data_IF_764666926445
#
_entry.id   IF_764666926445
#
_cell.length_a   1.000
_cell.length_b   1.000
_cell.length_c   1.000
_cell.angle_alpha   90.00
_cell.angle_beta   90.00
_cell.angle_gamma   90.00
#
_symmetry.space_group_name_H-M   'P 1'
#
loop_
_entity.id
_entity.type
_entity.pdbx_description
1 polymer ?
#
# COMPACT_ATOMS: atom_id res chain seq x y z
N UNK A 1 -7.92 -14.97 1.76
CA UNK A 1 -6.60 -13.84 2.15
C UNK A 1 -5.44 -15.38 1.74
N UNK A 2 -4.67 -14.30 0.29
CA UNK A 2 -3.28 -15.00 0.54
C UNK A 2 -2.34 -15.44 1.15
N UNK A 3 -1.65 -15.96 2.18
CA UNK A 3 -0.44 -16.11 2.59
C UNK A 3 0.97 -15.72 2.26
N UNK A 4 0.92 -15.37 0.98
CA UNK A 4 2.18 -14.61 0.11
C UNK A 4 1.53 -13.40 0.33
N UNK A 5 0.43 -12.23 0.35
CA UNK A 5 0.32 -10.90 0.33
C UNK A 5 -0.14 -10.53 2.06
N UNK A 6 0.00 -11.72 2.74
CA UNK A 6 0.58 -11.33 4.36
C UNK A 6 1.97 -10.98 4.90
N UNK A 7 2.81 -11.77 3.92
CA UNK A 7 4.46 -12.02 4.22
C UNK A 7 4.72 -10.67 3.68
N UNK A 8 3.78 -10.02 2.39
CA UNK A 8 4.79 -8.69 1.58
C UNK A 8 4.00 -7.86 2.44
N UNK A 9 3.06 -7.77 3.10
CA UNK A 9 2.45 -6.72 3.94
C UNK A 9 3.65 -6.27 5.17
N UNK A 10 4.10 -7.78 5.97
CA UNK A 10 4.79 -7.36 6.78
C UNK A 10 6.09 -6.95 6.55
N UNK A 11 6.53 -7.48 5.66
CA UNK A 11 8.09 -6.66 5.11
C UNK A 11 8.12 -5.38 4.80
N UNK A 12 6.61 -4.78 4.21
CA UNK A 12 6.49 -3.38 3.95
C UNK A 12 6.77 -2.57 5.15
N UNK A 13 5.61 -3.32 5.99
CA UNK A 13 4.92 -2.79 7.14
C UNK A 13 6.88 -2.43 8.07
N UNK A 14 7.51 -3.44 7.97
CA UNK A 14 8.60 -3.36 9.09
C UNK A 14 9.78 -2.38 7.69
N UNK A 15 9.76 -2.64 6.95
CA UNK A 15 10.58 -1.84 6.21
C UNK A 15 10.41 -0.27 5.90
N UNK A 16 9.60 -0.11 5.70
CA UNK A 16 9.18 1.11 5.60
C UNK A 16 8.16 1.73 6.54
N UNK A 17 7.48 1.21 7.61
CA UNK A 17 7.29 2.21 8.46
C UNK A 17 7.89 1.82 10.22
N UNK A 18 8.80 1.17 9.83
CA UNK A 18 10.13 0.75 11.37
C UNK A 18 9.07 -0.01 12.47
N UNK A 19 7.59 -0.64 12.00
CA UNK A 19 6.80 -1.83 12.93
C UNK A 19 7.30 -2.89 13.24
N UNK A 20 7.48 -2.92 14.00
CA UNK A 20 8.43 -4.48 14.64
C UNK A 20 6.99 -5.78 14.38
N UNK A 21 7.50 -7.01 13.93
CA UNK A 21 6.43 -7.84 13.84
C UNK A 21 5.91 -8.21 15.13
N UNK A 22 5.62 -7.42 16.60
CA UNK A 22 5.38 -8.14 17.39
C UNK A 22 4.45 -6.87 17.69
N UNK A 23 4.51 -5.31 17.20
CA UNK A 23 3.21 -4.38 17.04
C UNK A 23 2.34 -4.85 15.92
N UNK A 24 2.67 -6.03 15.05
CA UNK A 24 1.28 -5.48 13.96
C UNK A 24 0.23 -6.26 14.66
N UNK A 25 -0.04 -6.88 15.99
CA UNK A 25 -1.40 -7.24 15.99
C UNK A 25 -1.96 -5.92 17.10
N UNK A 26 -1.57 -5.18 17.15
CA UNK A 26 -2.23 -3.86 17.95
C UNK A 26 -2.34 -2.62 16.40
N UNK A 27 -1.30 -2.88 15.05
CA UNK A 27 -1.55 -2.33 14.60
C UNK A 27 -2.72 -2.90 13.32
N UNK A 28 -2.96 -3.78 13.57
CA UNK A 28 -4.23 -4.75 12.55
C UNK A 28 -5.82 -4.28 13.62
N UNK A 29 -5.42 -4.71 14.60
CA UNK A 29 -6.54 -4.27 16.41
C UNK A 29 -7.10 -2.63 15.58
N UNK A 30 -6.10 -1.73 15.60
CA UNK A 30 -6.05 -0.45 15.45
C UNK A 30 -6.80 -0.44 13.57
N UNK A 31 -6.16 -0.83 12.45
CA UNK A 31 -7.00 -0.88 11.10
C UNK A 31 -8.32 -1.42 11.27
N UNK A 32 -8.56 -2.70 11.87
CA UNK A 32 -10.02 -2.61 12.26
C UNK A 32 -10.62 -2.10 12.91
N UNK A 33 -9.99 -1.99 14.06
CA UNK A 33 -11.45 -0.56 15.04
C UNK A 33 -11.44 0.70 13.88
N UNK A 34 -10.71 1.24 13.11
CA UNK A 34 -10.49 2.82 12.61
C UNK A 34 -11.31 2.22 11.09
N UNK A 35 -10.62 1.55 10.43
CA UNK A 35 -11.17 0.85 9.03
C UNK A 35 -12.54 0.31 8.52
N UNK A 36 -13.31 0.15 10.02
CA UNK A 36 -15.18 0.40 9.55
C UNK A 36 -15.18 1.76 8.99
N UNK A 37 -14.38 2.57 9.63
CA UNK A 37 -15.40 4.21 9.69
C UNK A 37 -14.40 4.88 8.47
N UNK A 38 -13.80 4.10 7.55
CA UNK A 38 -13.02 5.44 6.71
C UNK A 38 -13.17 4.29 5.37
N UNK A 39 -13.93 5.00 4.38
CA UNK A 39 -13.49 4.21 2.90
C UNK A 39 -12.14 3.99 2.36
N UNK A 40 -12.38 3.36 1.21
CA UNK A 40 -10.94 3.27 0.61
C UNK A 40 -10.38 4.74 -0.07
N UNK A 41 -11.49 5.92 -0.44
CA UNK A 41 -11.45 6.79 -0.78
C UNK A 41 -10.74 7.82 -0.19
N UNK A 42 -11.35 7.56 1.26
CA UNK A 42 -11.09 8.23 2.60
C UNK A 42 -9.77 8.30 3.07
N UNK A 43 -9.73 7.12 3.11
CA UNK A 43 -8.27 6.63 3.30
C UNK A 43 -6.76 7.20 1.99
N UNK A 44 -7.51 6.67 0.99
CA UNK A 44 -6.64 7.53 -0.20
C UNK A 44 -6.60 8.96 -0.06
N UNK A 45 -7.51 9.87 0.53
CA UNK A 45 -6.93 11.06 0.57
C UNK A 45 -6.54 11.73 1.23
N UNK A 46 -6.26 10.94 2.76
CA UNK A 46 -5.40 10.96 3.86
C UNK A 46 -3.81 10.71 3.31
N UNK A 47 -3.67 9.68 2.23
CA UNK A 47 -2.27 9.74 1.96
C UNK A 47 -2.10 10.76 0.86
N UNK A 48 -2.84 11.48 0.12
CA UNK A 48 -2.25 12.80 -0.80
C UNK A 48 -1.92 13.68 -0.33
N UNK A 49 -1.95 13.65 1.15
CA UNK A 49 -0.99 14.85 1.54
C UNK A 49 0.59 14.53 1.77
N UNK A 50 0.97 13.36 1.14
CA UNK A 50 2.06 12.97 1.99
C UNK A 50 3.40 13.63 0.33
N UNK A 51 4.14 13.39 0.63
CA UNK A 51 5.38 14.32 -0.42
C UNK A 51 5.15 13.25 -2.00
N UNK A 52 4.97 13.40 -2.85
CA UNK A 52 5.29 13.08 -4.20
C UNK A 52 5.77 11.56 -4.53
N UNK A 53 6.96 11.87 -3.75
CA UNK A 53 7.99 10.68 -3.96
C UNK A 53 7.53 9.02 -2.91
N UNK A 54 6.71 9.94 -2.20
CA UNK A 54 6.07 9.51 -0.52
C UNK A 54 5.06 8.39 -1.64
N UNK A 55 4.03 9.05 -1.97
CA UNK A 55 2.99 8.71 -2.23
C UNK A 55 2.77 7.67 -3.81
N UNK A 56 4.02 7.38 -4.85
CA UNK A 56 4.77 6.78 -5.56
C UNK A 56 5.39 5.43 -4.80
N UNK A 57 6.14 5.61 -3.99
CA UNK A 57 6.71 4.65 -2.97
C UNK A 57 5.21 3.65 -2.31
N UNK A 58 4.63 4.65 -2.00
CA UNK A 58 3.09 3.25 -0.92
C UNK A 58 2.69 3.10 -2.35
N UNK A 59 2.59 3.39 -3.80
CA UNK A 59 1.67 2.65 -4.70
C UNK A 59 2.56 1.44 -4.91
N UNK A 60 3.72 1.50 -5.27
CA UNK A 60 4.54 0.72 -5.82
C UNK A 60 4.42 -0.72 -4.59
N UNK A 61 4.88 -0.03 -3.15
CA UNK A 61 4.67 -1.31 -2.35
C UNK A 61 2.70 -1.97 -2.13
N UNK A 62 1.55 -1.01 -2.77
CA UNK A 62 0.72 -1.73 -2.88
C UNK A 62 0.34 -3.03 -3.87
N UNK A 63 1.42 -2.59 -5.34
CA UNK A 63 1.25 -3.49 -6.22
C UNK A 63 2.85 -4.66 -6.06
N UNK A 64 3.40 -4.46 -4.89
CA UNK A 64 3.98 -5.95 -4.47
C UNK A 64 3.74 -6.56 -3.51
N UNK A 65 2.55 -6.01 -2.80
CA UNK A 65 1.83 -6.90 -2.06
C UNK A 65 0.52 -7.83 -3.03
N UNK A 66 -0.21 -7.29 -3.55
CA UNK A 66 -1.05 -7.46 -5.01
C UNK A 66 -0.41 -8.43 -5.64
N UNK A 67 1.19 -8.35 -6.09
CA UNK A 67 1.35 -9.62 -7.25
C UNK A 67 2.42 -10.52 -6.28
N UNK A 68 2.19 -10.83 -4.88
CA UNK A 68 3.21 -11.54 -3.85
C UNK A 68 2.78 -12.81 -4.32
N UNK A 69 1.75 -13.39 -4.66
CA UNK A 69 1.11 -14.73 -5.44
C UNK A 69 1.65 -14.79 -6.39
N UNK A 70 1.88 -14.07 -7.39
CA UNK A 70 1.65 -13.99 -8.81
C UNK A 70 0.13 -14.28 -9.33
N UNK A 71 -0.48 -13.74 -8.68
CA UNK A 71 -1.97 -13.28 -9.16
C UNK A 71 -2.48 -12.40 -8.95
N UNK A 72 -2.40 -11.16 -10.10
CA UNK A 72 -3.39 -10.38 -9.61
C UNK A 72 -4.70 -10.01 -10.43
N UNK A 73 -5.91 -9.81 -9.35
CA UNK A 73 -7.23 -10.21 -10.18
C UNK A 73 -7.62 -8.60 -10.79
N UNK A 74 -8.72 -8.63 -11.50
CA UNK A 74 -9.05 -7.30 -11.77
C UNK A 74 -9.79 -6.31 -10.87
N UNK A 75 -10.38 -7.13 -9.90
CA UNK A 75 -10.61 -6.18 -8.52
C UNK A 75 -9.68 -5.39 -7.53
N UNK A 76 -8.27 -6.16 -8.01
CA UNK A 76 -7.37 -5.52 -6.91
C UNK A 76 -6.89 -4.56 -8.12
N UNK A 77 -6.31 -4.82 -9.80
CA UNK A 77 -6.31 -3.67 -10.44
C UNK A 77 -6.83 -2.37 -10.84
N UNK A 78 -8.44 -2.97 -10.60
CA UNK A 78 -9.29 -1.61 -9.85
C UNK A 78 -8.78 -0.73 -8.90
N UNK A 79 -9.20 -1.61 -7.81
CA UNK A 79 -8.46 -0.67 -6.42
C UNK A 79 -7.44 0.45 -6.85
N UNK A 80 -6.07 -0.45 -7.02
CA UNK A 80 -4.92 0.28 -7.14
C UNK A 80 -4.69 1.07 -8.02
N UNK A 81 -5.46 1.03 -9.12
CA UNK A 81 -5.62 2.05 -10.16
C UNK A 81 -6.30 3.30 -9.37
N UNK A 82 -7.52 2.90 -8.81
CA UNK A 82 -8.56 4.46 -8.23
C UNK A 82 -7.49 4.76 -7.39
N UNK A 83 -6.59 4.07 -6.01
CA UNK A 83 -5.69 4.43 -5.64
C UNK A 83 -4.73 5.44 -6.10
N UNK A 84 -4.10 5.32 -7.18
CA UNK A 84 -2.93 6.00 -7.96
C UNK A 84 -3.67 6.98 -8.16
N UNK A 85 -4.86 6.85 -8.91
CA UNK A 85 -5.77 8.24 -9.34
C UNK A 85 -6.24 9.17 -7.93
N UNK A 86 -6.44 8.97 -6.74
CA UNK A 86 -6.62 9.69 -5.85
C UNK A 86 -5.54 10.30 -4.94
N UNK A 87 -4.05 9.49 -5.44
CA UNK A 87 -3.01 9.88 -5.00
C UNK A 87 -2.01 11.02 -6.02
N UNK A 88 -2.85 11.28 -7.13
CA UNK A 88 -2.05 11.90 -7.79
C UNK A 88 -0.52 11.15 -8.72
N UNK A 89 -0.70 9.67 -8.82
CA UNK A 89 0.55 9.11 -9.02
C UNK A 89 0.48 8.73 -10.60
N UNK A 90 1.39 9.21 -11.02
CA UNK A 90 1.34 8.45 -12.76
C UNK A 90 2.40 7.60 -13.05
N UNK A 91 2.40 7.12 -14.27
CA UNK A 91 3.19 6.06 -14.76
C UNK A 91 4.26 6.11 -14.65
N UNK A 92 4.72 7.53 -14.90
CA UNK A 92 6.25 8.74 -14.76
C UNK A 92 6.46 8.28 -13.46
N UNK A 93 6.45 8.90 -12.35
CA UNK A 93 6.69 8.61 -10.61
C UNK A 93 6.51 7.32 -10.71
N UNK A 94 5.92 6.26 -11.27
CA UNK A 94 6.36 4.79 -10.50
C UNK A 94 7.37 4.42 -10.83
N UNK A 95 7.73 4.42 -12.29
CA UNK A 95 8.85 4.12 -12.68
C UNK A 95 10.39 4.48 -11.84
N UNK A 96 10.08 5.77 -11.98
CA UNK A 96 11.03 6.56 -10.65
C UNK A 96 11.35 6.43 -10.01
N UNK A 97 9.82 6.00 -8.55
CA UNK A 97 10.16 5.32 -7.53
C UNK A 97 10.55 3.79 -7.72
N UNK A 98 11.09 2.95 -8.04
CA UNK A 98 11.21 1.54 -8.98
C UNK A 98 13.09 1.96 -9.35
N UNK A 99 13.52 2.50 -9.44
CA UNK A 99 15.05 3.33 -10.01
C UNK A 99 15.42 4.01 -8.44
N UNK A 100 15.00 4.34 -7.55
CA UNK A 100 15.55 4.69 -6.54
C UNK A 100 15.58 4.08 -5.56
N UNK A 101 15.17 2.87 -5.16
CA UNK A 101 14.80 1.88 -4.53
C UNK A 101 16.54 1.14 -4.37
N UNK A 102 16.99 1.12 -3.37
CA UNK A 102 18.70 0.61 -3.37
C UNK A 102 18.50 -0.78 -3.32
#
# INVERSE_FOLDING_TARGET
RHPAEIAAFRDIVSENFGISAEELPEVTEYLKDFGYETTTKQAASMLAEMAPERRASLLRDLMRIARADNHVDQSETAMIKRIADILGVTADDLRQAQQLAP
#
